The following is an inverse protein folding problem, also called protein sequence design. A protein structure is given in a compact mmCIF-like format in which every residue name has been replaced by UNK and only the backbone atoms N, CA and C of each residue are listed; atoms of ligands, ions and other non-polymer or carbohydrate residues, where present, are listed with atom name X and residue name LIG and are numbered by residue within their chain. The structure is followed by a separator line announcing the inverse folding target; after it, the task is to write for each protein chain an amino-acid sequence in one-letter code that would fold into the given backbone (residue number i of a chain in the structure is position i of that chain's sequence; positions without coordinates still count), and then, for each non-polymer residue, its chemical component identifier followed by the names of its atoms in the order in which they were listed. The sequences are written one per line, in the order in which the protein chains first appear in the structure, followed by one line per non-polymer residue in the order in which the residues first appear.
data_IF_568770465851
#
_entry.id   IF_568770465851
#
_cell.length_a   1.000
_cell.length_b   1.000
_cell.length_c   1.000
_cell.angle_alpha   90.00
_cell.angle_beta   90.00
_cell.angle_gamma   90.00
#
_symmetry.space_group_name_H-M   'P 1'
#
loop_
_entity.id
_entity.type
_entity.pdbx_description
1 polymer ?
#
# COMPACT_ATOMS: atom_id res chain seq x y z
N UNK A 1 17.10 11.27 -35.97
CA UNK A 1 15.73 11.17 -35.45
C UNK A 1 15.45 12.13 -34.83
N UNK A 2 14.35 12.96 -35.42
CA UNK A 2 13.88 14.10 -34.76
C UNK A 2 13.01 14.02 -33.57
N UNK A 3 12.68 15.19 -32.57
CA UNK A 3 11.84 15.27 -31.71
C UNK A 3 10.68 14.62 -31.84
N UNK A 4 9.93 14.81 -32.63
CA UNK A 4 8.66 14.27 -32.51
C UNK A 4 8.80 12.60 -33.18
N UNK A 5 9.84 12.18 -33.31
CA UNK A 5 9.72 10.43 -33.37
C UNK A 5 10.03 9.88 -31.96
N UNK A 6 10.55 10.58 -31.21
CA UNK A 6 11.36 9.73 -29.77
C UNK A 6 9.86 9.92 -29.07
N UNK A 7 9.10 10.49 -28.74
CA UNK A 7 8.28 10.74 -28.21
C UNK A 7 6.96 9.98 -28.97
N UNK A 8 6.98 10.00 -30.58
CA UNK A 8 5.93 9.19 -30.83
C UNK A 8 6.30 7.62 -30.77
N UNK A 9 7.70 7.27 -30.72
CA UNK A 9 8.37 5.89 -30.35
C UNK A 9 7.93 4.96 -28.57
N UNK A 10 7.88 6.47 -27.75
CA UNK A 10 7.34 6.46 -26.50
C UNK A 10 5.88 5.73 -26.41
N UNK A 11 4.98 6.83 -27.27
CA UNK A 11 3.80 7.12 -27.21
C UNK A 11 3.22 5.57 -27.93
N UNK A 12 3.96 5.13 -28.84
CA UNK A 12 3.63 3.73 -29.31
C UNK A 12 3.76 2.58 -28.95
N UNK A 13 4.91 2.45 -27.75
CA UNK A 13 4.84 1.07 -27.19
C UNK A 13 4.09 1.69 -26.06
N UNK A 14 3.59 2.60 -25.38
CA UNK A 14 2.54 2.70 -24.23
C UNK A 14 1.05 2.22 -24.92
N UNK A 15 1.16 2.51 -26.33
CA UNK A 15 -0.02 2.02 -26.93
C UNK A 15 -0.25 0.81 -27.14
N UNK A 16 0.81 0.15 -27.66
CA UNK A 16 1.18 -1.18 -27.97
C UNK A 16 0.60 -1.56 -26.69
N UNK A 17 1.55 -1.63 -25.05
CA UNK A 17 1.09 -1.82 -23.58
C UNK A 17 -0.22 -1.79 -23.51
N UNK A 18 -1.31 -1.05 -23.92
CA UNK A 18 -2.60 -0.85 -24.39
C UNK A 18 -3.73 -1.47 -25.05
N UNK A 19 -3.23 -1.48 -26.08
CA UNK A 19 -4.05 -2.30 -27.14
C UNK A 19 -3.75 -3.75 -26.98
N UNK A 20 -2.57 -4.52 -26.29
CA UNK A 20 -2.16 -5.69 -26.12
C UNK A 20 -2.90 -5.64 -24.09
N UNK A 21 -4.33 -4.93 -23.46
CA UNK A 21 -4.49 -4.88 -22.53
C UNK A 21 -3.44 -4.73 -21.14
N UNK A 22 -2.33 -4.46 -21.47
CA UNK A 22 -1.19 -4.61 -20.41
C UNK A 22 -1.18 -2.86 -19.97
N UNK A 23 -1.95 -2.16 -19.92
CA UNK A 23 -2.04 -0.71 -19.61
C UNK A 23 -3.43 -0.53 -19.88
N UNK A 24 -4.35 0.12 -18.97
CA UNK A 24 -5.84 0.27 -19.02
C UNK A 24 -5.66 1.78 -19.43
N UNK A 25 -5.00 3.20 -19.55
CA UNK A 25 -5.04 3.96 -19.64
C UNK A 25 -3.87 5.36 -19.56
N UNK A 26 -4.35 5.93 -20.59
CA UNK A 26 -2.95 7.00 -20.49
C UNK A 26 -3.48 8.22 -20.68
N UNK A 27 -3.05 9.48 -19.59
CA UNK A 27 -3.47 10.39 -19.66
C UNK A 27 -2.60 11.46 -19.16
N UNK A 28 -2.84 12.95 -20.38
CA UNK A 28 -2.12 13.87 -19.75
C UNK A 28 -2.31 15.16 -19.05
N UNK A 29 -2.12 14.74 -17.55
CA UNK A 29 -2.59 16.00 -16.74
C UNK A 29 -1.73 16.81 -15.84
N UNK A 30 -1.47 17.71 -15.01
CA UNK A 30 -0.43 18.39 -14.67
C UNK A 30 0.48 18.06 -15.23
N UNK A 31 1.38 18.10 -16.54
CA UNK A 31 2.74 18.11 -16.94
C UNK A 31 2.74 16.98 -16.61
N UNK A 32 2.78 15.65 -16.41
CA UNK A 32 2.72 14.18 -16.11
C UNK A 32 1.77 13.63 -16.98
N UNK A 33 2.76 12.30 -17.36
CA UNK A 33 2.10 11.24 -17.80
C UNK A 33 1.44 10.65 -17.11
N UNK A 34 0.28 10.36 -16.66
CA UNK A 34 0.02 9.22 -16.12
C UNK A 34 -0.44 8.10 -16.66
N UNK A 35 -0.17 6.60 -16.29
CA UNK A 35 -0.36 5.24 -16.49
C UNK A 35 -0.64 4.75 -15.40
N UNK A 36 -2.06 3.82 -16.35
CA UNK A 36 -2.61 3.38 -15.56
C UNK A 36 -2.25 1.43 -15.85
N UNK A 37 -1.76 0.60 -14.77
CA UNK A 37 -1.72 -1.18 -14.42
C UNK A 37 -2.34 -1.89 -13.71
N UNK A 38 -4.11 -1.22 -13.72
CA UNK A 38 -4.81 -2.39 -12.81
C UNK A 38 -4.79 -3.50 -14.27
N UNK A 39 -4.99 -4.74 -13.41
CA UNK A 39 -5.65 -6.08 -13.98
C UNK A 39 -5.10 -7.69 -13.45
N UNK A 40 -6.24 -8.55 -13.51
CA UNK A 40 -5.73 -9.73 -13.51
C UNK A 40 -4.30 -10.25 -13.61
N UNK A 41 -4.16 -9.76 -15.33
CA UNK A 41 -3.19 -10.66 -15.76
C UNK A 41 -2.07 -9.83 -16.01
N UNK A 42 -0.74 -10.36 -14.62
CA UNK A 42 0.49 -10.06 -14.70
C UNK A 42 0.84 -9.84 -16.01
N UNK A 43 1.72 -8.82 -16.28
CA UNK A 43 2.51 -8.79 -17.91
C UNK A 43 4.19 -9.35 -17.46
N UNK A 44 3.90 -10.40 -18.72
CA UNK A 44 5.69 -10.82 -18.80
C UNK A 44 6.50 -9.68 -19.45
N UNK A 45 6.04 -8.87 -19.29
CA UNK A 45 6.94 -7.60 -20.26
C UNK A 45 7.77 -7.37 -19.06
N UNK A 46 9.62 -7.73 -18.97
CA UNK A 46 10.40 -7.58 -18.44
C UNK A 46 10.79 -5.54 -18.15
N UNK A 47 10.15 -4.86 -19.10
CA UNK A 47 10.17 -3.59 -18.67
C UNK A 47 9.61 -3.02 -17.42
N UNK A 48 8.15 -3.67 -17.39
CA UNK A 48 7.25 -3.61 -16.61
C UNK A 48 7.40 -4.04 -15.33
N UNK A 49 8.22 -5.40 -15.44
CA UNK A 49 8.63 -6.14 -14.06
C UNK A 49 9.63 -5.30 -13.65
N UNK A 50 10.38 -4.81 -14.25
CA UNK A 50 11.60 -3.96 -13.80
C UNK A 50 11.39 -2.82 -13.58
N UNK A 51 9.90 -1.91 -13.73
CA UNK A 51 9.09 -1.61 -13.70
C UNK A 51 8.84 -1.19 -11.66
N UNK A 52 8.19 -0.19 -10.84
CA UNK A 52 8.08 -0.24 -9.64
C UNK A 52 6.58 -1.41 -9.57
N UNK A 53 6.00 -1.14 -10.72
CA UNK A 53 4.49 -2.04 -10.54
C UNK A 53 5.12 -3.28 -10.63
N UNK A 54 6.43 -3.94 -10.90
CA UNK A 54 6.60 -5.39 -10.45
C UNK A 54 6.68 -5.92 -9.85
N UNK A 55 7.14 -4.47 -8.65
CA UNK A 55 7.17 -4.82 -6.87
C UNK A 55 5.98 -5.19 -6.45
N UNK A 56 5.66 -6.43 -6.71
CA UNK A 56 4.59 -7.17 -5.83
C UNK A 56 4.77 -6.70 -4.37
N UNK A 57 3.79 -6.85 -3.86
CA UNK A 57 3.52 -6.33 -2.14
C UNK A 57 4.86 -7.17 -1.54
N UNK A 58 6.19 -6.65 -0.92
CA UNK A 58 6.82 -7.19 -0.42
C UNK A 58 6.36 -7.86 1.12
N UNK A 59 6.50 -9.09 1.22
CA UNK A 59 6.32 -9.53 2.71
C UNK A 59 7.16 -9.22 3.49
N UNK A 60 7.19 -8.17 4.17
CA UNK A 60 7.87 -7.50 5.26
C UNK A 60 7.44 -8.18 6.79
N UNK A 61 7.75 -9.08 6.62
CA UNK A 61 7.70 -9.67 8.26
C UNK A 61 8.75 -9.85 8.75
N UNK A 62 8.67 -9.83 10.00
CA UNK A 62 9.91 -10.31 11.26
C UNK A 62 9.69 -12.43 11.29
N UNK A 63 10.77 -12.79 11.80
CA UNK A 63 10.79 -13.97 11.63
C UNK A 63 9.37 -14.80 12.29
N UNK A 64 9.50 -14.24 13.19
CA UNK A 64 8.02 -14.30 14.49
C UNK A 64 6.68 -14.71 13.44
N UNK A 65 6.72 -13.50 13.01
CA UNK A 65 5.12 -13.10 12.32
C UNK A 65 5.32 -13.91 10.80
N UNK A 66 6.42 -14.12 10.45
CA UNK A 66 6.83 -15.43 8.98
C UNK A 66 5.74 -16.46 9.63
N UNK A 67 6.99 -16.62 10.90
CA UNK A 67 6.52 -18.41 11.06
C UNK A 67 4.94 -18.69 11.72
N UNK A 68 4.14 -17.30 12.63
CA UNK A 68 2.77 -17.28 12.64
C UNK A 68 2.28 -17.51 11.58
N UNK A 69 2.11 -16.29 10.44
CA UNK A 69 1.42 -16.57 8.88
C UNK A 69 1.71 -18.15 8.42
N UNK A 70 2.67 -18.60 8.18
CA UNK A 70 3.15 -20.05 8.12
C UNK A 70 2.25 -21.00 8.39
N UNK A 71 2.27 -20.83 10.05
CA UNK A 71 1.04 -21.98 10.75
C UNK A 71 -0.11 -22.06 10.32
N UNK A 72 -1.08 -20.28 10.38
CA UNK A 72 -2.04 -20.09 9.76
C UNK A 72 -2.52 -21.19 8.39
N UNK A 73 -1.41 -20.78 7.64
CA UNK A 73 -1.44 -21.34 5.99
C UNK A 73 -1.85 -23.01 6.33
N UNK A 74 -1.10 -23.70 7.15
CA UNK A 74 -1.60 -25.09 7.44
C UNK A 74 -2.41 -25.46 8.13
N UNK A 75 -3.02 -24.91 8.41
CA UNK A 75 -4.20 -25.03 9.62
C UNK A 75 -5.48 -25.79 8.27
N UNK A 76 -6.10 -26.64 8.56
CA UNK A 76 -7.24 -27.06 7.89
C UNK A 76 -8.77 -27.34 8.59
N UNK A 77 -8.86 -26.95 9.95
CA UNK A 77 -9.77 -26.43 10.83
C UNK A 77 -9.76 -25.53 11.70
N UNK A 78 -10.53 -24.69 11.96
CA UNK A 78 -11.07 -23.52 12.87
C UNK A 78 -10.12 -24.28 14.50
N UNK A 79 -10.09 -25.87 15.09
CA UNK A 79 -9.80 -26.45 16.18
C UNK A 79 -8.43 -25.52 15.55
N UNK A 80 -8.02 -26.30 14.65
CA UNK A 80 -5.99 -26.56 14.15
C UNK A 80 -5.83 -24.66 14.57
N UNK A 81 -6.34 -23.98 14.04
CA UNK A 81 -6.01 -22.33 13.65
C UNK A 81 -6.33 -21.52 15.41
N UNK A 82 -7.05 -22.48 15.98
CA UNK A 82 -7.15 -22.11 17.80
C UNK A 82 -5.97 -22.70 18.66
N UNK A 83 -5.23 -23.69 18.11
CA UNK A 83 -4.01 -24.63 18.42
C UNK A 83 -2.80 -23.76 18.23
N UNK A 84 -3.08 -23.28 16.98
CA UNK A 84 -2.24 -22.52 16.19
C UNK A 84 -1.59 -21.20 17.51
N UNK A 85 -2.76 -20.34 17.81
CA UNK A 85 -2.72 -19.13 18.23
C UNK A 85 -2.25 -18.85 19.68
N UNK A 86 -2.66 -20.01 20.48
CA UNK A 86 -1.59 -19.71 21.52
C UNK A 86 0.06 -19.78 21.64
N UNK A 87 0.16 -21.08 20.93
CA UNK A 87 2.15 -21.14 20.40
C UNK A 87 2.52 -19.96 19.55
N UNK A 88 2.09 -18.92 19.03
CA UNK A 88 2.03 -17.93 18.88
C UNK A 88 2.35 -16.30 20.27
N UNK A 89 1.90 -16.57 21.16
CA UNK A 89 2.07 -15.81 22.55
C UNK A 89 3.52 -16.40 23.42
N UNK A 90 3.84 -17.57 23.28
CA UNK A 90 4.47 -18.47 24.13
C UNK A 90 6.32 -18.48 23.92
N UNK A 91 6.59 -18.06 22.78
CA UNK A 91 7.80 -17.28 22.06
C UNK A 91 7.99 -16.09 22.36
N UNK A 92 7.10 -15.14 21.82
CA UNK A 92 7.26 -13.33 22.38
C UNK A 92 6.95 -13.19 23.55
N UNK A 93 7.93 -12.48 24.12
CA UNK A 93 7.17 -11.83 25.12
C UNK A 93 7.33 -10.19 25.08
N UNK A 94 7.30 -10.14 23.96
CA UNK A 94 6.82 -9.04 23.08
C UNK A 94 5.24 -9.16 22.71
N UNK A 95 4.30 -8.04 22.94
CA UNK A 95 2.87 -7.79 22.61
C UNK A 95 2.87 -8.14 20.98
N UNK A 96 3.95 -8.15 20.16
CA UNK A 96 3.33 -8.01 18.76
C UNK A 96 2.85 -8.79 18.18
N UNK A 97 2.70 -10.07 18.66
CA UNK A 97 1.39 -10.78 17.65
C UNK A 97 0.16 -10.95 18.58
N UNK A 98 0.36 -10.20 19.38
CA UNK A 98 -1.33 -9.66 19.62
C UNK A 98 -2.46 -9.31 18.78
N UNK A 99 -2.27 -8.83 18.05
CA UNK A 99 -3.40 -8.50 16.67
C UNK A 99 -3.16 -9.71 16.00
N UNK A 100 -2.41 -10.35 15.43
CA UNK A 100 -2.80 -12.18 14.95
C UNK A 100 -3.46 -12.86 15.70
N UNK A 101 -3.27 -12.99 17.51
CA UNK A 101 -4.25 -13.25 18.31
C UNK A 101 -5.85 -13.62 18.20
N UNK A 102 -5.80 -11.95 18.07
CA UNK A 102 -6.95 -11.43 17.95
C UNK A 102 -7.84 -11.51 16.84
N UNK A 103 -6.74 -11.04 15.68
CA UNK A 103 -7.57 -11.18 14.78
C UNK A 103 -8.33 -13.18 13.91
N UNK A 104 -7.50 -14.04 14.36
CA UNK A 104 -7.68 -15.36 14.84
C UNK A 104 -8.42 -15.86 15.45
N UNK A 105 -8.74 -15.42 17.01
CA UNK A 105 -9.23 -15.58 17.93
C UNK A 105 -11.01 -15.02 17.21
N UNK A 106 -11.03 -13.67 16.94
CA UNK A 106 -12.65 -13.04 16.22
C UNK A 106 -12.14 -13.97 15.03
N UNK A 107 -11.90 -14.34 13.77
CA UNK A 107 -12.44 -14.58 12.91
C UNK A 107 -13.18 -16.47 13.09
N UNK A 108 -12.51 -16.97 14.06
CA UNK A 108 -13.01 -18.09 14.54
C UNK A 108 -14.20 -17.88 15.58
N UNK A 109 -14.15 -17.13 15.84
CA UNK A 109 -15.60 -16.57 16.51
C UNK A 109 -16.94 -16.33 15.53
N UNK A 110 -16.78 -15.12 14.69
CA UNK A 110 -17.44 -15.29 13.44
C UNK A 110 -18.00 -16.39 12.64
N UNK A 111 -16.79 -17.35 12.15
CA UNK A 111 -17.03 -18.53 11.57
C UNK A 111 -18.19 -19.72 12.60
N UNK A 112 -18.02 -19.65 14.12
CA UNK A 112 -18.69 -20.81 14.84
C UNK A 112 -19.93 -20.66 15.03
N UNK A 113 -19.97 -19.02 14.85
CA UNK A 113 -21.58 -18.12 15.28
C UNK A 113 -22.19 -18.33 13.89
N UNK A 114 -21.72 -18.78 12.83
CA UNK A 114 -22.31 -18.63 11.14
C UNK A 114 -22.82 -17.12 11.19
N UNK A 115 -22.18 -16.10 11.32
CA UNK A 115 -22.17 -14.71 10.99
C UNK A 115 -22.02 -13.56 9.67
N UNK A 116 -20.41 -14.72 9.14
CA UNK A 116 -20.05 -14.14 8.51
C UNK A 116 -20.44 -14.18 6.72
N UNK A 117 -21.11 -13.09 6.76
CA UNK A 117 -22.12 -13.31 5.37
C UNK A 117 -21.82 -11.96 4.20
N UNK A 118 -22.00 -12.89 2.83
CA UNK A 118 -21.62 -11.60 1.96
C UNK A 118 -22.78 -10.59 1.62
N UNK A 119 -23.93 -10.67 2.55
CA UNK A 119 -25.20 -10.04 2.60
C UNK A 119 -24.31 -8.32 3.63
N UNK A 120 -24.06 -8.43 4.00
CA UNK A 120 -23.76 -7.54 5.25
C UNK A 120 -23.81 -6.22 4.79
N UNK A 121 -23.81 -4.86 5.21
CA UNK A 121 -23.36 -3.91 5.18
C UNK A 121 -22.17 -3.35 5.70
N UNK A 122 -21.65 -2.03 4.97
CA UNK A 122 -20.39 -1.41 5.36
C UNK A 122 -20.27 -1.13 6.94
N UNK A 123 -20.73 -0.66 7.89
CA UNK A 123 -20.70 -0.64 8.82
C UNK A 123 -20.57 -1.90 9.65
N UNK A 124 -21.07 -2.74 9.30
CA UNK A 124 -20.94 -4.19 9.91
C UNK A 124 -19.61 -4.54 9.68
N UNK A 125 -19.29 -4.79 7.97
CA UNK A 125 -18.04 -5.53 7.71
C UNK A 125 -16.74 -4.81 8.29
N UNK A 126 -16.67 -3.21 8.86
CA UNK A 126 -15.88 -2.15 9.59
C UNK A 126 -15.87 -2.81 10.60
N UNK A 127 -16.74 -2.94 12.08
CA UNK A 127 -16.53 -3.52 13.06
C UNK A 127 -16.19 -4.55 13.19
N UNK A 128 -16.84 -5.62 12.48
CA UNK A 128 -16.39 -7.15 12.85
C UNK A 128 -15.33 -7.85 12.14
N UNK A 129 -15.31 -7.28 10.91
CA UNK A 129 -13.58 -8.05 9.88
C UNK A 129 -12.74 -6.78 9.82
N UNK A 130 -12.91 -5.55 9.06
CA UNK A 130 -11.39 -4.69 8.74
C UNK A 130 -10.83 -4.44 10.30
N UNK A 131 -11.88 -4.11 10.72
CA UNK A 131 -10.96 -3.18 12.48
C UNK A 131 -10.64 -4.57 12.96
N UNK A 132 -11.03 -5.96 13.20
CA UNK A 132 -10.03 -6.87 13.85
C UNK A 132 -8.78 -7.46 13.15
N UNK A 133 -8.95 -7.58 11.77
CA UNK A 133 -7.80 -8.56 10.85
C UNK A 133 -7.43 -7.42 10.54
N UNK A 134 -7.25 -6.21 10.09
CA UNK A 134 -6.53 -5.19 9.29
C UNK A 134 -6.39 -4.21 10.32
N UNK A 135 -7.27 -3.72 10.84
CA UNK A 135 -6.99 -1.93 11.54
C UNK A 135 -5.82 -2.42 12.96
N UNK A 136 -6.24 -3.73 13.46
CA UNK A 136 -5.58 -4.10 14.91
C UNK A 136 -3.76 -4.03 14.44
N UNK A 137 -3.35 -4.21 13.55
CA UNK A 137 -1.69 -4.19 13.16
C UNK A 137 -1.09 -2.84 13.44
N UNK A 138 -2.33 -1.66 13.22
CA UNK A 138 -1.84 -0.34 13.13
C UNK A 138 -2.12 0.10 14.94
N UNK A 139 -3.35 -0.68 15.47
CA UNK A 139 -2.98 -0.14 16.72
C UNK A 139 -2.72 -0.66 17.73
N UNK A 140 -1.56 -1.96 17.48
CA UNK A 140 -0.59 -2.52 18.31
C UNK A 140 1.05 -1.69 18.07
N UNK A 141 1.07 -0.42 17.12
CA UNK A 141 2.18 0.06 16.85
C UNK A 141 1.71 1.40 17.93
N UNK A 142 2.56 2.00 18.59
CA UNK A 142 1.89 3.07 19.40
C UNK A 142 2.30 4.52 18.42
N UNK A 143 2.72 4.58 17.49
CA UNK A 143 2.96 5.85 16.97
C UNK A 143 2.59 5.92 15.70
N UNK A 144 1.11 5.01 15.45
CA UNK A 144 0.41 4.87 13.89
C UNK A 144 -1.31 5.13 15.16
N UNK A 145 -1.79 5.82 14.36
CA UNK A 145 -3.35 5.45 14.43
C UNK A 145 -4.34 6.08 13.45
N UNK A 146 -5.24 5.11 13.42
CA UNK A 146 -6.24 5.32 12.47
C UNK A 146 -7.23 6.15 13.19
N UNK A 147 -7.90 7.02 11.93
CA UNK A 147 -7.91 8.35 11.91
C UNK A 147 -9.74 8.38 11.45
N UNK A 148 -10.73 7.96 11.90
CA UNK A 148 -12.26 7.92 11.17
C UNK A 148 -12.36 9.70 10.30
N UNK A 149 -12.71 9.53 9.58
CA UNK A 149 -12.57 10.72 8.83
C UNK A 149 -14.13 10.94 7.96
N UNK A 150 -15.17 10.48 8.41
CA UNK A 150 -16.42 10.97 7.88
C UNK A 150 -16.60 12.32 8.10
N UNK A 151 -16.16 13.30 8.32
CA UNK A 151 -16.12 14.86 8.23
C UNK A 151 -14.64 15.55 8.32
N UNK A 152 -13.60 14.84 8.30
CA UNK A 152 -11.80 15.31 8.38
C UNK A 152 -11.60 16.02 7.27
N UNK A 153 -10.90 16.95 7.02
CA UNK A 153 -9.92 17.44 5.86
C UNK A 153 -8.96 15.95 6.04
N UNK A 154 -8.36 15.63 4.68
CA UNK A 154 -7.24 15.61 4.39
C UNK A 154 -6.17 16.79 5.14
N UNK A 155 -5.69 16.67 6.38
CA UNK A 155 -5.37 17.64 7.13
C UNK A 155 -3.59 17.89 7.13
N UNK A 156 -3.38 17.47 5.89
CA UNK A 156 -1.41 17.46 5.86
C UNK A 156 -1.19 18.14 3.89
N UNK A 157 -1.97 17.81 3.42
CA UNK A 157 -1.24 18.04 1.89
C UNK A 157 -1.72 19.70 1.87
N UNK A 158 -2.57 20.89 3.08
CA UNK A 158 -1.89 21.82 2.46
C UNK A 158 -2.45 22.70 1.21
N UNK A 159 -3.74 21.86 0.65
CA UNK A 159 -4.07 22.88 -0.46
C UNK A 159 -5.19 21.98 -0.48
N UNK A 160 -5.92 22.39 -1.77
CA UNK A 160 -8.14 22.00 -1.47
C UNK A 160 -8.46 21.01 -1.45
N UNK A 161 -7.60 20.02 -1.13
CA UNK A 161 -8.10 18.24 -0.55
C UNK A 161 -8.78 18.39 0.61
N UNK A 162 -8.28 19.60 1.63
CA UNK A 162 -8.89 19.70 2.86
C UNK A 162 -10.53 19.49 2.70
N UNK A 163 -11.44 19.56 1.63
CA UNK A 163 -12.60 18.77 1.62
C UNK A 163 -13.17 17.46 1.24
N UNK A 164 -11.89 17.02 0.99
CA UNK A 164 -12.13 15.65 0.60
C UNK A 164 -12.37 14.64 1.37
N UNK A 165 -13.01 14.04 1.43
CA UNK A 165 -13.50 12.69 2.66
C UNK A 165 -12.84 11.26 2.45
N UNK A 166 -12.87 10.95 2.93
CA UNK A 166 -12.09 9.38 2.86
C UNK A 166 -13.11 8.44 4.80
N UNK A 167 -13.16 7.15 3.81
CA UNK A 167 -13.69 6.75 5.30
C UNK A 167 -12.87 6.95 6.43
N UNK A 168 -11.48 6.51 5.91
CA UNK A 168 -10.26 5.90 6.97
C UNK A 168 -8.99 6.38 6.81
N UNK A 169 -8.01 7.01 7.24
CA UNK A 169 -6.77 7.39 7.51
C UNK A 169 -6.10 6.84 8.24
N UNK A 170 -5.07 5.84 7.99
CA UNK A 170 -4.03 5.33 9.04
C UNK A 170 -2.60 6.49 9.29
N UNK A 171 -2.22 7.35 10.03
CA UNK A 171 -1.45 8.20 9.97
C UNK A 171 -0.56 7.99 11.27
N UNK A 172 0.81 8.36 11.26
CA UNK A 172 1.92 8.20 12.19
C UNK A 172 1.55 9.75 12.78
N UNK A 173 1.38 9.87 14.37
CA UNK A 173 0.64 10.70 14.71
C UNK A 173 1.80 11.50 15.19
N UNK A 174 2.61 11.02 16.02
CA UNK A 174 4.07 11.84 16.06
C UNK A 174 4.10 13.11 15.05
N UNK A 175 4.47 12.97 14.27
CA UNK A 175 4.49 13.79 12.57
C UNK A 175 3.83 14.05 12.30
N UNK A 176 2.26 13.72 12.46
CA UNK A 176 1.26 14.05 11.50
C UNK A 176 1.26 13.83 10.05
N UNK A 177 1.64 12.20 10.25
CA UNK A 177 1.92 12.44 8.58
C UNK A 177 1.28 10.98 7.92
N UNK A 178 0.21 11.19 7.17
CA UNK A 178 -0.58 10.14 6.12
C UNK A 178 -0.06 8.92 5.23
N UNK A 179 -0.28 8.14 5.91
CA UNK A 179 0.59 6.94 5.76
C UNK A 179 0.01 6.13 4.34
N UNK A 180 -1.62 5.77 4.76
CA UNK A 180 -2.79 5.28 3.79
C UNK A 180 -4.33 5.67 4.17
N UNK A 181 -4.40 5.96 2.92
CA UNK A 181 -6.54 6.04 2.96
C UNK A 181 -6.75 5.35 2.37
N UNK A 182 -8.18 4.76 2.89
CA UNK A 182 -8.81 3.51 2.99
C UNK A 182 -10.33 4.20 2.62
N UNK A 183 -10.70 3.26 1.36
CA UNK A 183 -12.23 3.68 0.85
C UNK A 183 -12.95 2.12 1.20
N UNK A 184 -14.24 2.15 1.47
CA UNK A 184 -15.05 0.95 1.95
C UNK A 184 -16.66 0.70 1.41
N UNK A 185 -16.72 0.19 0.68
CA UNK A 185 -17.73 -0.50 -0.07
C UNK A 185 -18.41 -1.57 0.84
N UNK A 186 -19.76 -2.06 0.62
CA UNK A 186 -20.26 -3.08 0.83
C UNK A 186 -20.45 -4.26 -0.66
N UNK A 187 -20.08 -3.41 -1.51
CA UNK A 187 -19.74 -4.10 -2.59
C UNK A 187 -19.21 -3.72 -3.96
N UNK A 188 -18.95 -4.03 -4.87
CA UNK A 188 -18.39 -3.66 -5.79
C UNK A 188 -19.07 -2.33 -6.64
N UNK A 189 -20.17 -1.60 -5.82
CA UNK A 189 -20.71 -0.42 -6.31
C UNK A 189 -20.21 0.79 -5.62
N UNK A 190 -20.06 1.72 -6.53
CA UNK A 190 -18.93 3.02 -6.07
C UNK A 190 -17.80 3.05 -5.77
N UNK A 191 -17.24 1.64 -5.90
CA UNK A 191 -15.88 1.29 -6.18
C UNK A 191 -14.90 2.11 -7.15
N UNK A 192 -15.86 2.51 -8.76
CA UNK A 192 -15.06 3.09 -9.45
C UNK A 192 -14.53 4.54 -9.30
N UNK A 193 -15.51 5.45 -8.35
CA UNK A 193 -15.74 6.43 -7.68
C UNK A 193 -14.66 6.78 -7.12
N UNK A 194 -14.55 5.98 -6.17
CA UNK A 194 -13.45 5.93 -4.69
C UNK A 194 -12.44 5.49 -5.30
N UNK A 195 -12.04 4.33 -6.25
CA UNK A 195 -10.41 4.24 -6.92
C UNK A 195 -10.04 5.54 -7.84
N UNK A 196 -11.52 6.70 -8.76
CA UNK A 196 -10.18 7.76 -9.12
C UNK A 196 -10.06 9.07 -8.01
N UNK A 197 -11.07 8.85 -6.77
CA UNK A 197 -10.63 9.75 -5.99
C UNK A 197 -9.11 9.04 -4.86
N UNK A 198 -9.20 8.25 -4.72
CA UNK A 198 -7.77 7.58 -4.16
C UNK A 198 -6.74 7.21 -4.98
N UNK A 199 -6.55 7.67 -6.69
CA UNK A 199 -5.97 8.23 -7.46
C UNK A 199 -5.36 9.68 -7.30
N UNK A 200 -6.21 10.29 -7.52
CA UNK A 200 -5.86 11.93 -6.85
C UNK A 200 -5.24 12.01 -5.82
N UNK A 201 -5.91 11.51 -4.67
CA UNK A 201 -4.86 11.79 -3.27
C UNK A 201 -3.38 10.99 -3.33
N UNK A 202 -3.20 9.99 -4.07
CA UNK A 202 -2.12 9.21 -3.73
C UNK A 202 -1.36 10.46 -5.06
N UNK A 203 -1.54 10.33 -6.26
CA UNK A 203 -0.69 11.77 -6.75
C UNK A 203 -0.76 13.22 -6.09
N UNK A 204 -1.31 13.49 -5.01
CA UNK A 204 -0.97 14.42 -4.09
C UNK A 204 -0.03 14.36 -3.13
N UNK A 205 -0.12 13.19 -2.35
CA UNK A 205 0.35 12.66 -1.20
C UNK A 205 1.94 12.74 -2.18
N UNK A 206 2.46 11.86 -3.35
CA UNK A 206 3.71 11.98 -3.78
C UNK A 206 3.98 13.52 -4.33
N UNK A 207 3.00 14.61 -4.39
CA UNK A 207 3.27 15.87 -4.93
C UNK A 207 4.02 16.47 -3.53
N UNK A 208 3.54 16.19 -2.20
CA UNK A 208 3.35 17.05 -1.07
C UNK A 208 4.87 16.44 -0.97
N UNK A 209 5.12 15.53 -0.70
CA UNK A 209 6.90 14.29 -0.53
C UNK A 209 7.60 14.92 -1.59
N UNK A 210 7.63 14.81 -2.69
CA UNK A 210 8.56 15.77 -3.25
C UNK A 210 8.78 16.84 -3.35
N UNK A 211 8.22 17.67 -2.71
CA UNK A 211 8.17 19.46 -2.54
C UNK A 211 8.85 19.48 -1.05
N UNK A 212 8.96 18.62 -0.11
CA UNK A 212 9.63 18.36 0.64
C UNK A 212 10.88 18.18 1.01
N UNK A 213 11.44 16.80 0.02
CA UNK A 213 12.90 16.90 -0.50
C UNK A 213 13.22 18.18 -0.87
N UNK A 214 14.67 18.28 -1.58
CA UNK A 214 15.40 19.31 -1.50
C UNK A 214 15.28 18.80 -3.44
N UNK A 215 15.51 20.20 -3.87
CA UNK A 215 15.76 20.03 -5.47
C UNK A 215 16.32 19.07 -5.70
N UNK A 216 17.22 18.64 -5.55
CA UNK A 216 18.99 17.97 -5.60
C UNK A 216 18.61 16.59 -5.45
N UNK A 217 17.61 16.22 -4.68
CA UNK A 217 17.31 14.73 -4.10
C UNK A 217 15.73 14.53 -4.60
N UNK A 218 15.11 15.25 -5.59
CA UNK A 218 13.58 15.14 -5.59
C UNK A 218 14.20 13.91 -6.81
N UNK A 219 14.68 13.31 -7.88
CA UNK A 219 14.64 11.74 -8.49
C UNK A 219 15.08 11.04 -7.60
N UNK A 220 15.74 11.04 -6.63
CA UNK A 220 15.85 10.03 -5.10
C UNK A 220 14.43 9.79 -4.63
N UNK A 221 14.06 10.65 -4.30
CA UNK A 221 12.82 10.52 -3.42
C UNK A 221 11.40 9.90 -4.59
N UNK A 222 11.90 10.52 -5.74
CA UNK A 222 10.93 9.16 -6.83
C UNK A 222 10.95 8.20 -6.80
N UNK A 223 12.56 7.43 -6.58
CA UNK A 223 12.51 6.61 -6.67
C UNK A 223 12.58 5.76 -5.37
N UNK A 224 12.46 6.28 -4.65
CA UNK A 224 11.83 5.80 -3.26
C UNK A 224 10.38 5.47 -2.52
N UNK A 225 9.97 6.95 -3.09
CA UNK A 225 8.34 7.04 -2.27
C UNK A 225 7.54 6.51 -3.04
N UNK A 226 6.35 5.59 -2.64
CA UNK A 226 5.26 5.25 -2.67
C UNK A 226 4.33 5.79 -2.05
N UNK A 227 3.48 6.13 -2.32
CA UNK A 227 1.70 6.42 -2.14
C UNK A 227 0.96 5.23 -2.17
N UNK A 228 0.56 5.03 -1.19
CA UNK A 228 -0.71 3.66 -0.98
C UNK A 228 -1.87 4.34 -0.53
N UNK A 229 -2.78 3.51 -1.01
CA UNK A 229 -4.22 3.17 -0.98
C UNK A 229 -5.11 2.06 -0.68
N UNK A 230 -5.99 1.79 0.39
CA UNK A 230 -6.93 0.77 0.49
C UNK A 230 -8.42 0.66 0.20
N UNK A 231 -8.83 -0.25 -1.04
CA UNK A 231 -10.39 -0.29 -1.34
C UNK A 231 -10.76 -1.96 -0.90
N UNK A 232 -11.95 -1.53 0.13
CA UNK A 232 -12.68 -2.14 0.59
C UNK A 232 -14.12 -2.38 -0.31
N UNK A 233 -14.14 -4.04 -0.52
CA UNK A 233 -15.53 -3.87 -1.41
C UNK A 233 -16.35 -5.39 -0.50
N UNK A 234 -17.02 -5.60 0.27
CA UNK A 234 -17.52 -6.40 0.85
C UNK A 234 -16.19 -7.13 1.50
N UNK A 235 -15.74 -8.56 1.76
CA UNK A 235 -14.92 -9.14 2.00
C UNK A 235 -13.84 -9.02 1.27
N UNK A 236 -13.44 -8.46 0.32
CA UNK A 236 -12.49 -7.94 -0.66
C UNK A 236 -12.14 -6.94 -0.41
N UNK A 237 -10.26 -6.74 -0.43
CA UNK A 237 -9.72 -5.45 -0.22
C UNK A 237 -8.57 -6.07 -1.59
N UNK A 238 -8.53 -4.53 -2.02
CA UNK A 238 -7.64 -4.61 -2.96
C UNK A 238 -6.53 -2.96 -2.58
N UNK A 239 -5.25 -3.48 -2.58
CA UNK A 239 -4.24 -2.35 -2.10
C UNK A 239 -3.76 -1.70 -3.71
N UNK A 240 -3.86 -0.82 -3.71
CA UNK A 240 -3.57 0.26 -4.83
C UNK A 240 -1.89 1.56 -4.56
N UNK A 241 -0.93 1.16 -5.33
CA UNK A 241 0.35 1.89 -5.51
C UNK A 241 0.14 3.07 -6.36
N UNK A 242 1.01 4.36 -6.04
CA UNK A 242 1.19 5.03 -6.71
C UNK A 242 3.06 5.25 -6.85
N UNK A 243 3.62 5.62 -7.78
CA UNK A 243 5.01 6.15 -8.03
C UNK A 243 5.27 7.22 -8.75
N UNK A 244 5.95 8.19 -8.68
CA UNK A 244 6.73 8.66 -9.41
C UNK A 244 8.05 8.01 -10.40
N UNK A 245 8.37 8.36 -11.18
CA UNK A 245 9.57 8.32 -12.19
C UNK A 245 9.60 8.94 -13.21
N UNK A 246 10.92 9.16 -13.94
CA UNK A 246 11.66 9.71 -14.98
C UNK A 246 11.36 8.72 -16.07
N UNK A 247 10.77 8.95 -17.10
CA UNK A 247 10.82 8.45 -18.69
C UNK A 247 12.03 9.16 -19.38
N UNK A 248 12.95 8.22 -19.39
CA UNK A 248 14.49 9.19 -20.27
C UNK A 248 13.98 8.44 -22.12
N UNK A 249 13.68 9.31 -22.92
CA UNK A 249 14.29 9.18 -24.15
C UNK A 249 15.23 9.71 -24.46
N UNK A 250 16.08 9.22 -25.39
CA UNK A 250 17.45 9.65 -25.94
C UNK A 250 18.25 11.15 -26.09
N UNK A 251 17.21 11.92 -25.72
CA UNK A 251 16.86 13.60 -25.67
C UNK A 251 16.36 14.54 -24.66
N UNK A 252 15.34 13.34 -24.35
CA UNK A 252 14.19 14.28 -23.27
C UNK A 252 13.78 13.25 -21.83
N UNK A 253 14.12 14.19 -21.01
CA UNK A 253 13.30 13.40 -19.74
C UNK A 253 11.80 13.89 -19.65
N UNK A 254 10.76 13.19 -19.66
CA UNK A 254 9.48 13.43 -18.54
C UNK A 254 9.12 12.91 -17.55
N UNK A 255 8.55 13.72 -16.62
CA UNK A 255 7.85 12.59 -15.35
C UNK A 255 6.69 12.16 -15.46
N UNK A 256 6.52 10.96 -14.86
CA UNK A 256 5.37 9.98 -15.01
C UNK A 256 4.81 9.50 -13.80
N UNK A 257 3.52 9.33 -13.45
CA UNK A 257 3.21 8.97 -12.61
C UNK A 257 2.79 7.62 -13.09
N UNK A 258 2.78 6.55 -12.03
CA UNK A 258 2.82 5.04 -12.42
C UNK A 258 1.88 4.56 -11.33
N UNK A 259 -0.24 4.61 -11.94
CA UNK A 259 -0.46 3.72 -10.73
C UNK A 259 -0.95 2.33 -11.18
N UNK A 260 -0.78 1.68 -10.28
CA UNK A 260 -0.72 0.24 -10.17
C UNK A 260 -1.83 -0.92 -8.99
N UNK A 261 -2.31 -1.76 -9.10
CA UNK A 261 -2.71 -2.69 -8.01
C UNK A 261 -1.48 -3.17 -7.25
N UNK A 262 -1.59 -3.25 -6.26
CA UNK A 262 -0.03 -4.15 -5.55
C UNK A 262 -0.37 -5.44 -5.40
N UNK A 263 -1.97 -5.36 -4.67
CA UNK A 263 -2.25 -7.17 -4.36
C UNK A 263 -3.58 -6.80 -4.66
N UNK A 264 -4.36 -7.98 -4.18
CA UNK A 264 -6.06 -8.14 -3.93
C UNK A 264 -6.22 -9.25 -2.75
N UNK A 265 -6.45 -9.37 -1.70
CA UNK A 265 -6.80 -10.33 -1.20
C UNK A 265 -8.61 -10.29 -0.64
N UNK A 266 -9.02 -11.71 0.28
CA UNK A 266 -9.78 -11.62 0.21
C UNK A 266 -10.16 -12.20 1.75
N UNK A 267 -10.96 -11.51 2.31
CA UNK A 267 -11.48 -12.49 4.03
C UNK A 267 -12.02 -13.74 3.75
N UNK A 268 -11.78 -14.89 4.27
CA UNK A 268 -12.58 -16.15 3.74
C UNK A 268 -13.94 -15.65 5.12
N UNK A 269 -14.91 -16.23 4.06
CA UNK A 269 -16.24 -16.21 4.93
C UNK A 269 -16.74 -17.46 5.21
N UNK A 270 -15.51 -18.61 4.91
CA UNK A 270 -16.04 -20.02 5.85
C UNK A 270 -14.78 -20.61 5.92
N UNK A 271 -14.77 -21.71 7.05
CA UNK A 271 -13.89 -22.38 7.06
C UNK A 271 -13.45 -23.22 6.37
N UNK A 272 -14.44 -24.09 5.72
CA UNK A 272 -14.84 -24.88 4.81
C UNK A 272 -14.58 -24.48 3.51
N UNK A 273 -14.07 -23.47 3.07
CA UNK A 273 -13.71 -23.00 1.87
C UNK A 273 -11.97 -23.78 1.74
N UNK A 274 -11.77 -24.62 0.72
CA UNK A 274 -10.56 -25.01 0.73
C UNK A 274 -9.02 -23.67 0.73
N UNK A 275 -9.28 -22.65 0.22
CA UNK A 275 -8.50 -21.48 0.43
C UNK A 275 -8.25 -20.76 1.70
N UNK A 276 -9.20 -20.99 2.73
CA UNK A 276 -9.95 -19.98 3.65
C UNK A 276 -8.18 -19.91 4.71
N UNK A 277 -8.07 -20.66 4.93
CA UNK A 277 -6.76 -19.95 5.93
C UNK A 277 -5.22 -19.57 4.56
N UNK A 278 -5.46 -19.67 3.68
CA UNK A 278 -4.24 -19.05 2.89
C UNK A 278 -5.21 -17.54 2.36
N UNK A 279 -6.25 -17.52 2.63
CA UNK A 279 -7.24 -16.56 2.23
C UNK A 279 -6.72 -15.04 4.09
N UNK A 280 -6.59 -16.07 4.67
CA UNK A 280 -6.49 -14.94 6.03
C UNK A 280 -5.00 -14.82 6.24
N UNK A 281 -4.63 -15.73 6.12
CA UNK A 281 -3.25 -16.11 6.20
C UNK A 281 -2.35 -14.40 5.14
N UNK A 282 -2.85 -14.54 4.01
CA UNK A 282 -2.30 -13.20 2.89
C UNK A 282 -2.64 -12.05 3.38
N UNK A 283 -4.52 -11.96 3.75
CA UNK A 283 -4.83 -10.40 4.87
C UNK A 283 -3.87 -10.15 5.90
N UNK A 284 -3.57 -11.12 6.71
CA UNK A 284 -2.49 -10.60 7.58
C UNK A 284 -1.29 -10.22 7.40
N UNK A 285 -0.93 -10.84 6.37
CA UNK A 285 0.29 -10.75 6.10
C UNK A 285 0.50 -9.71 5.17
N UNK A 286 -0.73 -9.29 4.27
CA UNK A 286 -0.77 -7.86 3.55
C UNK A 286 -0.77 -6.39 4.99
N UNK A 287 -2.10 -6.73 6.10
CA UNK A 287 -1.75 -5.82 6.53
C UNK A 287 -0.22 -5.30 7.54
N UNK A 288 0.20 -6.11 7.85
CA UNK A 288 1.64 -6.07 8.78
C UNK A 288 2.40 -5.66 7.55
N UNK A 289 2.59 -6.19 6.44
CA UNK A 289 3.77 -5.50 5.32
C UNK A 289 3.09 -4.36 4.89
N UNK A 290 1.83 -3.58 5.00
CA UNK A 290 1.53 -2.34 4.95
C UNK A 290 1.97 -0.94 5.99
N UNK A 291 1.52 -1.91 7.43
CA UNK A 291 1.84 -1.31 8.69
C UNK A 291 3.31 -0.80 8.24
N UNK A 292 4.32 -1.67 7.81
CA UNK A 292 5.62 -1.99 8.30
C UNK A 292 6.25 -0.80 7.01
N UNK A 293 5.37 -1.09 5.55
CA UNK A 293 5.97 0.34 4.71
C UNK A 293 5.75 1.71 5.17
N UNK A 294 4.72 1.94 5.68
CA UNK A 294 4.15 3.05 6.38
C UNK A 294 5.46 3.36 7.42
N UNK A 295 6.23 2.43 8.21
CA UNK A 295 7.08 2.80 9.50
C UNK A 295 8.29 3.53 8.03
N UNK A 296 8.17 2.35 7.03
CA UNK A 296 9.42 2.86 5.94
C UNK A 296 9.29 3.94 5.24
N UNK A 297 8.31 4.15 5.17
CA UNK A 297 7.94 5.83 4.42
C UNK A 297 8.18 7.08 5.44
N UNK A 298 7.61 6.91 6.31
CA UNK A 298 7.60 7.35 8.03
C UNK A 298 9.20 8.30 7.79
N UNK A 299 10.01 7.08 8.34
CA UNK A 299 11.76 7.43 8.43
C UNK A 299 12.27 7.76 6.65
N UNK A 300 12.09 7.31 5.91
CA UNK A 300 12.69 8.39 4.46
C UNK A 300 11.98 9.45 4.33
N UNK A 301 10.98 10.14 4.41
CA UNK A 301 10.70 11.23 5.13
C UNK A 301 11.33 12.09 5.68
N UNK A 302 11.04 11.69 6.86
CA UNK A 302 12.37 12.36 7.99
C UNK A 302 13.47 12.45 7.36
N UNK A 303 14.09 11.56 6.88
CA UNK A 303 15.90 11.49 6.15
C UNK A 303 16.31 12.72 5.34
N UNK A 304 14.55 12.74 3.94
CA UNK A 304 14.51 13.76 3.08
C UNK A 304 14.71 15.05 3.71
N UNK A 305 13.63 15.45 5.11
CA UNK A 305 13.41 16.65 5.47
C UNK A 305 14.51 17.09 5.90
N UNK A 306 15.50 16.04 7.15
CA UNK A 306 16.82 16.26 7.42
C UNK A 306 17.87 16.67 6.05
N UNK A 307 17.95 16.04 5.16
CA UNK A 307 18.54 16.72 4.55
C UNK A 307 18.70 17.66 3.58
N UNK A 308 17.32 18.60 4.06
CA UNK A 308 16.95 19.59 2.83
C UNK A 308 17.83 20.85 4.18
N UNK A 309 17.76 21.05 5.71
CA UNK A 309 18.50 21.30 6.41
C UNK A 309 20.18 21.69 6.54
N UNK A 310 20.99 20.49 5.93
CA UNK A 310 21.86 20.46 5.51
C UNK A 310 22.41 21.64 4.39
N UNK A 311 23.73 22.14 5.15
CA UNK A 311 24.40 23.30 4.19
C UNK A 311 24.56 22.59 2.54
N UNK A 312 24.78 22.86 1.20
CA UNK A 312 24.87 23.10 0.35
C UNK A 312 26.53 22.18 0.29
N UNK A 313 27.27 22.44 1.35
CA UNK A 313 29.02 22.32 1.00
C UNK A 313 29.24 20.41 1.42
N UNK A 314 28.43 19.66 1.45
CA UNK A 314 28.83 18.04 1.33
C UNK A 314 29.00 17.48 0.11
N UNK A 315 29.76 16.97 -0.35
CA UNK A 315 29.90 16.71 -1.41
C UNK A 315 30.01 15.14 -1.88
N UNK A 316 28.45 14.67 -1.29
CA UNK A 316 28.12 13.16 -1.10
C UNK A 316 26.48 13.26 -1.19
N UNK A 317 25.86 13.85 -1.99
CA UNK A 317 24.19 14.33 -2.47
C UNK A 317 23.91 13.40 -2.39
N UNK A 318 23.48 12.89 -3.78
CA UNK A 318 22.91 12.05 -4.43
C UNK A 318 22.99 11.05 -3.45
N UNK A 319 24.02 10.40 -4.15
CA UNK A 319 24.57 8.75 -4.04
C UNK A 319 24.82 8.41 -2.29
N UNK A 320 24.37 9.29 -1.44
CA UNK A 320 24.28 9.26 0.01
C UNK A 320 23.17 9.05 0.04
N UNK A 321 22.15 9.78 -0.06
CA UNK A 321 21.10 9.81 -0.17
C UNK A 321 20.20 8.62 -0.60
N UNK A 322 20.48 8.30 -1.81
CA UNK A 322 20.29 6.97 -2.19
C UNK A 322 20.48 5.40 -1.05
N UNK A 323 21.84 5.27 -0.79
CA UNK A 323 22.85 4.66 0.17
C UNK A 323 21.96 4.94 1.29
N UNK A 324 21.02 5.67 1.93
CA UNK A 324 20.37 6.30 3.55
C UNK A 324 18.84 5.61 3.19
N UNK A 325 17.97 5.90 2.06
CA UNK A 325 16.87 5.23 1.56
C UNK A 325 17.03 3.85 1.36
N UNK A 326 18.29 2.91 0.44
CA UNK A 326 18.03 1.95 0.53
C UNK A 326 18.50 1.05 1.90
N UNK A 327 19.57 1.29 2.60
CA UNK A 327 19.65 1.33 4.14
C UNK A 327 18.01 1.21 5.11
N UNK A 328 17.50 2.12 4.67
CA UNK A 328 16.51 1.99 5.41
C UNK A 328 15.16 1.21 4.98
N UNK A 329 15.55 0.56 3.58
CA UNK A 329 14.62 -0.37 3.31
C UNK A 329 15.20 -1.82 3.51
N UNK A 330 16.59 -1.74 3.89
CA UNK A 330 17.24 -3.15 4.12
C UNK A 330 16.72 -3.35 5.05
N UNK A 331 16.76 -2.63 6.21
CA UNK A 331 16.81 -2.66 8.00
C UNK A 331 15.08 -3.47 7.80
N UNK A 332 14.28 -3.68 7.70
CA UNK A 332 12.71 -3.79 7.07
C UNK A 332 12.89 -5.33 6.07
N UNK A 333 13.78 -5.61 5.50
CA UNK A 333 13.65 -6.77 4.32
C UNK A 333 14.37 -8.09 5.05
N UNK A 334 15.17 -7.94 6.20
CA UNK A 334 15.60 -9.05 6.83
C UNK A 334 14.97 -9.65 8.02
#
# INVERSE_FOLDING_TARGET
MTLSDACRKGREKIKDLFEKNRLKAQIKAQGHLIIYAYGPNRTDDPAINATAAGRHQRRILKPEEAAAIDAIRRCRSPAELMRAAPHLMEESASGQLMYIHTAVTHIVHLWRSNILEYTHGEDWYRVNVYSMLWDAAFLDSPDLRTIRSENKPLLLLGRKLHTTRVDFIYRHYPREQDILFAEEKKDGSGVTEDLLKCDRLRVAHLHHWASQAATEYKDVADEYLESVSLQWAGLTASLYGSRRFVLQATNNTQPAILHYEKSTFAVPASPEDPIAYNQLADCLSTAISVQREGEIISEMLQALDDAKSVPKDYRRTADSMSRMLHKIQEKYSE
#
